data_IF_743428421890
#
_entry.id   IF_743428421890
#
_cell.length_a   1.000
_cell.length_b   1.000
_cell.length_c   1.000
_cell.angle_alpha   90.00
_cell.angle_beta   90.00
_cell.angle_gamma   90.00
#
_symmetry.space_group_name_H-M   'P 1'
#
loop_
_entity.id
_entity.type
_entity.pdbx_description
1 polymer ?
#
# COMPACT_ATOMS: atom_id res chain seq x y z
N UNK A 1 33.70 33.89 21.48
CA UNK A 1 31.93 33.31 22.20
C UNK A 1 30.70 34.06 21.71
N UNK A 2 30.14 33.18 20.44
CA UNK A 2 29.10 33.37 19.66
C UNK A 2 27.92 31.88 19.81
N UNK A 3 27.25 32.03 21.12
CA UNK A 3 26.10 31.11 21.19
C UNK A 3 25.28 31.20 20.35
N UNK A 4 24.94 30.57 19.32
CA UNK A 4 24.08 30.47 18.32
C UNK A 4 22.41 29.86 19.46
N UNK A 5 21.46 30.67 19.36
CA UNK A 5 20.07 30.56 20.15
C UNK A 5 19.49 29.32 18.38
N UNK A 6 19.76 28.24 19.25
CA UNK A 6 18.80 27.28 18.31
C UNK A 6 17.55 27.55 18.88
N UNK A 7 16.60 28.18 17.79
CA UNK A 7 15.30 28.23 17.64
C UNK A 7 13.93 27.14 17.56
N UNK A 8 13.29 26.30 18.58
CA UNK A 8 12.90 25.52 18.49
C UNK A 8 11.61 25.96 17.93
N UNK A 9 11.32 25.32 16.56
CA UNK A 9 9.81 25.53 16.09
C UNK A 9 8.93 24.68 16.57
N UNK A 10 7.96 25.28 17.36
CA UNK A 10 6.88 23.98 18.25
C UNK A 10 5.69 24.00 17.16
N UNK A 11 5.87 22.90 16.45
CA UNK A 11 4.48 23.41 15.46
C UNK A 11 3.46 22.48 16.25
N UNK A 12 1.99 23.03 16.09
CA UNK A 12 1.01 22.45 16.96
C UNK A 12 -0.32 22.68 15.76
N UNK A 13 -0.84 21.44 15.69
CA UNK A 13 -1.87 21.16 15.22
C UNK A 13 -3.00 20.62 15.65
N UNK A 14 -4.11 21.38 15.85
CA UNK A 14 -5.47 20.85 16.21
C UNK A 14 -6.15 20.26 15.61
N UNK A 15 -6.70 19.36 15.24
CA UNK A 15 -7.81 18.60 14.75
C UNK A 15 -8.61 17.79 15.80
N UNK A 16 -10.50 18.27 14.99
CA UNK A 16 -11.10 17.24 15.19
C UNK A 16 -11.57 16.16 14.66
N UNK A 17 -11.62 14.80 15.18
CA UNK A 17 -12.18 13.86 14.69
C UNK A 17 -13.26 13.19 15.10
N UNK A 18 -14.18 13.62 14.09
CA UNK A 18 -15.72 13.46 14.34
C UNK A 18 -16.51 12.08 13.37
N UNK A 19 -17.28 11.25 14.02
CA UNK A 19 -17.75 9.66 13.27
C UNK A 19 -17.47 8.93 12.38
N UNK A 20 -15.77 8.82 12.27
CA UNK A 20 -15.08 8.09 11.80
C UNK A 20 -14.73 6.74 12.34
N UNK A 21 -14.73 5.99 11.56
CA UNK A 21 -15.04 4.46 11.91
C UNK A 21 -13.99 3.52 10.53
N UNK A 22 -13.13 3.29 11.14
CA UNK A 22 -11.68 2.21 10.74
C UNK A 22 -12.33 1.08 9.89
N UNK A 23 -12.96 0.42 9.00
CA UNK A 23 -13.22 -0.51 7.80
C UNK A 23 -12.34 -1.19 7.83
N UNK A 24 -10.52 -0.94 7.39
CA UNK A 24 -9.71 -1.35 7.13
C UNK A 24 -8.58 -1.12 7.51
N UNK A 25 -7.66 -2.41 8.07
CA UNK A 25 -6.00 -1.81 8.08
C UNK A 25 -5.08 -2.51 7.19
N UNK A 26 -4.15 -1.92 6.71
CA UNK A 26 -3.39 -1.89 5.93
C UNK A 26 -2.04 -1.94 6.68
N UNK A 27 -1.46 -2.92 6.27
CA UNK A 27 0.00 -3.09 6.98
C UNK A 27 0.98 -3.66 5.90
N UNK A 28 2.12 -3.11 5.69
CA UNK A 28 3.26 -3.36 5.09
C UNK A 28 4.38 -3.53 5.58
N UNK A 29 5.58 -4.65 5.36
CA UNK A 29 6.76 -4.51 5.76
C UNK A 29 7.99 -5.26 4.87
N UNK A 30 8.97 -4.57 4.95
CA UNK A 30 9.84 -5.21 3.42
C UNK A 30 10.48 -6.31 3.98
N UNK A 31 11.27 -7.20 3.56
CA UNK A 31 12.00 -8.49 4.03
C UNK A 31 12.79 -8.88 2.85
N UNK A 32 14.27 -8.96 3.03
CA UNK A 32 15.09 -9.02 2.30
C UNK A 32 14.91 -10.82 1.72
N UNK A 33 15.22 -10.74 0.16
CA UNK A 33 14.86 -11.61 -0.77
C UNK A 33 16.42 -12.66 -0.48
N UNK A 34 16.16 -13.86 0.15
CA UNK A 34 17.83 -14.93 0.03
C UNK A 34 18.52 -14.97 1.19
N UNK A 35 19.71 -15.69 0.74
CA UNK A 35 20.73 -16.10 2.11
C UNK A 35 21.86 -15.06 2.04
N UNK A 36 21.37 -14.08 1.61
CA UNK A 36 22.51 -12.92 2.09
C UNK A 36 22.31 -11.84 3.00
N UNK A 37 21.97 -12.31 3.83
CA UNK A 37 21.75 -11.48 5.38
C UNK A 37 20.18 -11.16 5.53
N UNK A 38 19.99 -10.41 6.97
CA UNK A 38 19.10 -10.12 7.58
C UNK A 38 18.21 -8.89 7.14
N UNK A 39 19.26 -8.16 6.00
CA UNK A 39 19.10 -6.60 5.38
C UNK A 39 18.93 -6.22 3.86
N UNK A 40 17.77 -5.03 3.67
CA UNK A 40 17.89 -5.64 2.05
C UNK A 40 18.82 -4.45 1.42
N UNK A 41 19.52 -4.84 0.39
CA UNK A 41 20.72 -3.75 -0.04
C UNK A 41 19.69 -2.96 -1.22
N UNK A 42 20.69 -2.04 -1.69
CA UNK A 42 20.06 -1.19 -3.08
C UNK A 42 20.88 -2.29 -4.19
N UNK A 43 19.49 -2.52 -5.29
CA UNK A 43 20.00 -3.03 -6.61
C UNK A 43 19.30 -4.65 -5.94
N UNK A 44 19.32 -5.43 -4.85
CA UNK A 44 19.21 -6.92 -4.75
C UNK A 44 17.58 -7.07 -4.45
N UNK A 45 16.69 -7.72 -4.94
CA UNK A 45 15.18 -7.78 -4.45
C UNK A 45 14.77 -8.31 -3.02
N UNK A 46 13.70 -7.66 -2.57
CA UNK A 46 13.40 -8.07 -1.72
C UNK A 46 11.60 -7.77 -1.65
N UNK A 47 10.81 -8.67 -0.14
CA UNK A 47 9.45 -8.90 -0.90
C UNK A 47 8.87 -7.62 0.65
N UNK A 48 7.62 -7.17 -0.38
CA UNK A 48 6.61 -5.97 -0.19
C UNK A 48 5.94 -7.21 0.61
N UNK A 49 5.78 -7.57 2.22
CA UNK A 49 4.79 -8.52 2.62
C UNK A 49 3.08 -7.66 2.78
N UNK A 50 2.50 -7.28 2.12
CA UNK A 50 1.17 -6.66 2.15
C UNK A 50 -0.04 -7.29 3.22
N UNK A 51 -0.27 -7.00 4.69
CA UNK A 51 -1.41 -7.69 4.86
C UNK A 51 -2.67 -6.73 4.95
N UNK A 52 -4.07 -7.12 4.42
CA UNK A 52 -5.18 -6.17 4.53
C UNK A 52 -5.95 -6.84 5.74
N UNK A 53 -6.67 -6.07 6.99
CA UNK A 53 -7.30 -7.00 7.98
C UNK A 53 -8.72 -5.99 8.05
N UNK A 54 -9.47 -6.65 8.13
CA UNK A 54 -11.31 -6.02 8.59
C UNK A 54 -11.00 -5.65 9.69
N UNK A 55 -11.62 -4.56 10.49
CA UNK A 55 -11.35 -3.99 11.46
C UNK A 55 -12.81 -4.12 12.26
N UNK A 56 -13.73 -3.91 11.36
CA UNK A 56 -14.80 -3.18 11.68
C UNK A 56 -15.71 -4.21 10.64
N UNK A 57 -16.68 -5.47 11.23
CA UNK A 57 -17.08 -6.07 10.45
C UNK A 57 -18.35 -5.44 10.14
N UNK A 58 -18.58 -4.54 8.54
CA UNK A 58 -20.11 -4.15 8.18
C UNK A 58 -20.70 -5.59 8.07
N UNK A 59 -21.42 -5.94 9.10
CA UNK A 59 -22.67 -6.61 9.12
C UNK A 59 -23.34 -6.31 7.88
N UNK A 60 -23.99 -7.04 7.05
CA UNK A 60 -25.08 -6.91 6.24
C UNK A 60 -24.47 -6.18 4.60
N UNK A 61 -23.64 -6.41 4.25
CA UNK A 61 -23.41 -6.55 2.65
C UNK A 61 -23.00 -7.83 2.10
N UNK A 62 -23.82 -8.36 1.82
CA UNK A 62 -23.87 -9.67 0.60
C UNK A 62 -24.15 -9.02 -1.15
N UNK A 63 -23.09 -9.03 -1.78
CA UNK A 63 -21.85 -9.72 -1.47
C UNK A 63 -20.56 -9.24 -0.69
N UNK A 64 -19.36 -9.85 0.15
CA UNK A 64 -18.75 -8.87 0.50
C UNK A 64 -17.91 -8.16 -0.33
N UNK A 65 -17.48 -6.70 0.26
CA UNK A 65 -16.69 -6.19 -0.57
C UNK A 65 -15.35 -6.45 -1.18
N UNK A 66 -15.36 -6.33 -2.35
CA UNK A 66 -14.12 -6.84 -3.03
C UNK A 66 -13.15 -6.00 -3.17
N UNK A 67 -12.08 -5.77 -2.74
CA UNK A 67 -10.87 -4.50 -2.47
C UNK A 67 -10.14 -4.63 -3.38
N UNK A 68 -9.56 -3.69 -3.83
CA UNK A 68 -8.20 -4.09 -4.91
C UNK A 68 -7.34 -2.68 -3.95
N UNK A 69 -6.02 -3.41 -3.92
CA UNK A 69 -4.77 -2.61 -3.35
C UNK A 69 -4.16 -2.36 -4.90
N UNK A 70 -3.50 -1.28 -4.53
CA UNK A 70 -2.44 -0.53 -5.34
C UNK A 70 -1.18 -0.20 -5.18
N UNK A 71 0.01 -0.43 -4.98
CA UNK A 71 1.52 -0.09 -4.42
C UNK A 71 2.01 1.34 -5.08
N UNK A 72 1.48 2.20 -4.37
CA UNK A 72 2.60 3.74 -4.88
C UNK A 72 3.96 3.87 -4.42
N UNK A 73 4.70 3.35 -5.23
CA UNK A 73 5.96 3.48 -5.21
C UNK A 73 6.87 4.85 -5.68
N UNK A 74 7.64 5.46 -4.54
CA UNK A 74 8.81 6.39 -5.36
C UNK A 74 9.62 5.99 -6.25
N UNK A 75 9.50 5.80 -7.46
CA UNK A 75 10.67 5.55 -8.33
C UNK A 75 12.07 5.57 -8.22
N UNK A 76 12.26 6.52 -7.49
CA UNK A 76 13.52 6.96 -7.14
C UNK A 76 14.00 6.24 -5.94
N UNK A 77 13.23 5.65 -5.32
CA UNK A 77 13.74 4.57 -4.00
C UNK A 77 13.14 2.89 -4.09
N UNK A 78 12.08 3.03 -5.16
CA UNK A 78 11.53 1.87 -5.16
C UNK A 78 11.45 1.29 -6.30
N UNK A 79 11.84 0.15 -7.44
CA UNK A 79 11.22 -1.04 -8.24
C UNK A 79 10.13 -1.34 -7.67
N UNK A 80 8.93 -1.79 -8.47
CA UNK A 80 7.96 -2.69 -8.11
C UNK A 80 8.08 -3.85 -9.07
N UNK A 81 8.55 -4.75 -8.56
CA UNK A 81 8.74 -5.67 -9.52
C UNK A 81 7.66 -6.60 -9.75
N UNK A 82 7.02 -6.71 -10.83
CA UNK A 82 5.86 -7.44 -11.40
C UNK A 82 4.56 -6.39 -11.27
N UNK A 83 3.68 -6.84 -10.70
CA UNK A 83 1.88 -6.45 -10.56
C UNK A 83 2.25 -5.43 -9.54
N UNK A 84 1.80 -4.37 -9.68
CA UNK A 84 1.85 -3.29 -8.66
C UNK A 84 0.00 -3.04 -8.01
N UNK A 85 -0.62 -3.83 -8.40
CA UNK A 85 -2.15 -3.66 -7.93
C UNK A 85 -2.82 -5.78 -7.98
N UNK A 86 -3.64 -5.37 -7.41
CA UNK A 86 -4.92 -6.55 -7.40
C UNK A 86 -5.84 -6.67 -6.31
N UNK A 87 -6.90 -7.87 -6.23
CA UNK A 87 -7.68 -7.49 -5.69
C UNK A 87 -7.71 -8.48 -4.65
N UNK A 88 -7.93 -8.14 -3.48
CA UNK A 88 -8.28 -9.20 -2.31
C UNK A 88 -9.73 -8.96 -1.64
N UNK A 89 -9.98 -9.97 -1.41
CA UNK A 89 -11.87 -10.56 -0.88
C UNK A 89 -11.29 -11.44 0.93
N UNK A 90 -12.10 -10.42 1.92
CA UNK A 90 -11.97 -11.56 3.12
C UNK A 90 -13.29 -11.75 3.37
N UNK A 91 -13.34 -12.78 2.31
CA UNK A 91 -15.09 -13.43 2.49
C UNK A 91 -14.48 -14.87 3.85
N UNK A 92 -13.93 -15.56 3.73
CA UNK A 92 -13.77 -16.45 4.94
C UNK A 92 -12.82 -15.73 5.62
N UNK A 93 -11.92 -15.01 5.75
CA UNK A 93 -11.09 -13.94 6.79
C UNK A 93 -10.77 -13.09 7.24
N UNK A 94 -10.99 -12.58 7.75
CA UNK A 94 -10.71 -10.98 8.16
C UNK A 94 -9.74 -10.32 7.78
N UNK A 95 -8.65 -11.17 7.43
CA UNK A 95 -7.33 -11.03 7.12
C UNK A 95 -6.76 -11.29 5.98
N UNK A 96 -6.07 -10.82 4.63
CA UNK A 96 -5.33 -11.43 3.71
C UNK A 96 -3.96 -11.02 4.07
N UNK A 97 -2.66 -11.72 2.94
CA UNK A 97 -2.28 -11.27 2.75
C UNK A 97 -1.22 -11.52 1.33
N UNK A 98 -0.21 -10.51 0.67
CA UNK A 98 -0.03 -10.41 -0.27
C UNK A 98 1.17 -10.43 -0.31
N UNK A 99 1.86 -10.67 -1.19
CA UNK A 99 4.13 -10.58 -1.10
C UNK A 99 4.10 -10.01 -2.63
N UNK A 100 4.66 -9.05 -2.64
CA UNK A 100 5.22 -8.65 -3.99
C UNK A 100 6.96 -8.23 -4.00
N UNK A 101 7.15 -8.75 -5.35
CA UNK A 101 8.64 -8.20 -5.51
C UNK A 101 8.88 -6.29 -5.56
N UNK A 102 10.30 -6.25 -4.96
CA UNK A 102 10.08 -5.04 -5.00
C UNK A 102 12.03 -4.64 -4.50
N UNK A 103 12.13 -4.14 -4.93
CA UNK A 103 14.11 -3.44 -5.25
C UNK A 103 14.70 -2.12 -4.69
N UNK A 104 14.70 -2.27 -3.48
CA UNK A 104 15.35 -0.47 -3.47
C UNK A 104 16.58 -0.15 -4.35
N UNK A 105 16.02 0.63 -4.71
CA UNK A 105 17.30 1.77 -5.97
C UNK A 105 18.52 2.58 -5.59
N UNK A 106 18.31 3.12 -3.74
CA UNK A 106 19.48 3.39 -3.51
C UNK A 106 19.15 3.06 -1.65
N UNK A 107 20.75 3.35 -1.18
CA UNK A 107 20.67 3.39 -0.16
C UNK A 107 20.23 4.74 1.09
N UNK A 108 20.00 4.11 2.81
CA UNK A 108 19.57 4.29 3.13
C UNK A 108 18.16 3.95 4.39
N UNK A 109 17.62 5.48 4.55
CA UNK A 109 16.29 4.74 5.26
C UNK A 109 15.04 5.05 4.51
N UNK A 110 14.61 4.11 3.88
CA UNK A 110 13.57 4.18 2.66
C UNK A 110 12.35 4.04 3.47
N UNK A 111 11.56 5.15 3.13
CA UNK A 111 9.97 4.98 3.26
C UNK A 111 9.26 3.56 2.70
N UNK A 112 8.19 3.07 3.31
CA UNK A 112 7.75 1.96 2.88
C UNK A 112 7.11 2.49 1.45
N UNK A 113 6.93 1.37 0.72
CA UNK A 113 6.14 2.17 -0.78
C UNK A 113 4.77 2.17 0.09
N UNK A 114 4.03 3.45 -0.71
CA UNK A 114 2.76 3.33 0.38
C UNK A 114 1.33 2.75 -0.49
N UNK A 115 0.12 2.03 -0.20
CA UNK A 115 -0.62 1.48 -0.45
C UNK A 115 -2.24 1.66 -0.18
N UNK A 116 -2.29 2.24 -1.58
CA UNK A 116 -3.66 2.13 -2.06
C UNK A 116 -4.78 1.20 -1.66
N UNK A 117 -5.78 1.12 -1.11
CA UNK A 117 -6.68 0.14 -0.85
C UNK A 117 -7.94 1.62 -1.71
N UNK A 118 -9.04 0.97 -2.34
CA UNK A 118 -10.39 1.06 -2.91
C UNK A 118 -11.54 -0.19 -3.18
N UNK A 119 -12.55 0.18 -2.93
CA UNK A 119 -13.65 -0.89 -3.78
C UNK A 119 -13.55 -1.16 -4.67
N UNK A 120 -13.78 -2.28 -5.01
CA UNK A 120 -13.57 -3.00 -6.33
C UNK A 120 -14.87 -3.29 -6.38
N UNK A 121 -15.57 -2.83 -8.03
CA UNK A 121 -16.78 -3.20 -8.46
C UNK A 121 -16.99 -3.48 -9.75
N UNK A 122 -17.32 -5.03 -9.77
CA UNK A 122 -16.72 -5.79 -10.91
C UNK A 122 -17.74 -5.01 -12.58
N UNK A 123 -17.48 -5.24 -13.60
CA UNK A 123 -18.44 -4.93 -14.51
C UNK A 123 -19.38 -5.80 -14.60
N UNK A 124 -20.73 -4.79 -15.00
CA UNK A 124 -21.63 -5.95 -15.34
C UNK A 124 -21.88 -6.62 -16.82
N UNK A 125 -22.05 -8.06 -16.57
CA UNK A 125 -22.40 -8.50 -18.05
C UNK A 125 -23.50 -7.97 -18.73
N UNK A 126 -23.64 -7.20 -19.17
CA UNK A 126 -24.88 -7.37 -19.41
C UNK A 126 -24.86 -8.04 -21.23
N UNK A 127 -25.83 -9.08 -21.31
CA UNK A 127 -25.54 -10.43 -22.27
C UNK A 127 -27.06 -9.35 -22.93
N UNK A 128 -26.47 -8.88 -24.20
CA UNK A 128 -27.41 -8.75 -25.54
C UNK A 128 -28.36 -7.03 -25.75
N UNK A 129 -27.79 -7.08 -26.60
CA UNK A 129 -29.34 -6.18 -27.87
C UNK A 129 -29.15 -4.97 -27.98
N UNK A 130 -28.23 -4.03 -28.93
CA UNK A 130 -28.98 -3.18 -30.09
C UNK A 130 -29.40 -2.01 -29.61
N UNK A 131 -28.14 -1.05 -29.75
CA UNK A 131 -28.26 0.66 -29.43
C UNK A 131 -28.68 0.54 -28.61
N UNK A 132 -28.02 2.50 -27.99
CA UNK A 132 -28.08 3.57 -28.28
C UNK A 132 -26.78 3.98 -27.77
N UNK A 133 -26.33 5.19 -28.41
CA UNK A 133 -24.99 6.13 -27.36
C UNK A 133 -25.92 6.12 -26.41
N UNK A 134 -24.48 6.11 -25.58
CA UNK A 134 -24.61 6.49 -24.09
C UNK A 134 -22.99 5.96 -23.34
N UNK A 135 -22.36 7.06 -22.80
CA UNK A 135 -21.01 7.08 -22.38
C UNK A 135 -21.40 6.87 -21.25
N UNK A 136 -21.63 5.03 -20.85
CA UNK A 136 -21.98 5.41 -19.60
C UNK A 136 -20.68 3.99 -19.38
N UNK A 137 -19.62 3.80 -18.44
CA UNK A 137 -18.51 3.38 -18.76
C UNK A 137 -19.08 1.48 -18.12
N UNK A 138 -18.86 0.54 -19.08
CA UNK A 138 -19.09 -0.78 -18.88
C UNK A 138 -17.93 -1.59 -17.87
N UNK A 139 -16.71 -1.10 -18.00
CA UNK A 139 -15.92 -1.47 -17.13
C UNK A 139 -15.80 -1.59 -15.82
N UNK A 140 -15.27 -2.37 -15.30
CA UNK A 140 -14.84 -2.40 -13.53
C UNK A 140 -14.22 -1.01 -12.97
N UNK A 141 -15.27 -0.60 -12.08
CA UNK A 141 -14.68 0.68 -11.22
C UNK A 141 -14.49 0.79 -10.19
N UNK A 142 -13.47 1.60 -9.34
CA UNK A 142 -12.86 1.78 -8.13
C UNK A 142 -13.64 3.09 -7.28
N UNK A 143 -13.93 2.87 -6.41
CA UNK A 143 -14.20 3.61 -5.55
C UNK A 143 -13.51 3.92 -4.19
N UNK A 144 -12.60 5.22 -4.14
CA UNK A 144 -12.12 5.45 -2.61
C UNK A 144 -13.02 5.75 -1.33
N UNK A 145 -12.28 4.90 -1.01
CA UNK A 145 -12.95 5.22 0.94
C UNK A 145 -13.02 6.99 1.20
N UNK A 146 -13.70 6.78 2.52
CA UNK A 146 -13.67 8.30 3.12
C UNK A 146 -12.70 8.22 3.86
N UNK A 147 -12.31 9.61 4.14
CA UNK A 147 -10.84 9.73 5.42
C UNK A 147 -11.04 8.75 6.46
N UNK A 148 -10.74 7.97 6.98
CA UNK A 148 -10.71 7.42 8.39
C UNK A 148 -10.83 5.94 8.27
N UNK A 149 -11.91 5.52 7.22
CA UNK A 149 -12.08 4.29 6.44
C UNK A 149 -11.12 3.28 6.50
N UNK A 150 -9.63 3.92 5.93
CA UNK A 150 -8.59 2.56 5.51
C UNK A 150 -7.62 3.40 6.60
N UNK A 151 -7.13 2.92 7.75
CA UNK A 151 -6.21 3.01 8.63
C UNK A 151 -4.68 2.12 7.64
N UNK A 152 -3.54 2.54 7.68
CA UNK A 152 -2.33 2.29 7.19
C UNK A 152 -1.75 2.23 8.69
N UNK A 153 -1.10 1.37 9.12
CA UNK A 153 -0.42 1.07 10.46
C UNK A 153 1.15 1.16 10.48
N UNK A 154 1.78 0.98 8.82
CA UNK A 154 3.09 1.28 8.57
C UNK A 154 3.47 2.69 8.03
N UNK A 155 2.40 3.50 8.01
CA UNK A 155 2.33 5.01 7.53
C UNK A 155 3.79 5.75 8.01
N UNK A 156 4.14 5.66 8.92
CA UNK A 156 5.94 6.16 8.99
C UNK A 156 6.84 5.25 9.30
N UNK A 157 6.51 3.92 8.86
CA UNK A 157 7.68 3.27 8.76
C UNK A 157 9.13 3.26 7.63
N UNK A 158 10.00 3.10 7.95
CA UNK A 158 11.56 2.68 7.24
C UNK A 158 12.02 1.39 7.28
N UNK A 159 12.78 1.33 5.87
CA UNK A 159 13.70 0.00 5.67
C UNK A 159 15.02 0.98 5.79
N UNK A 160 16.03 0.13 6.83
CA UNK A 160 17.41 0.48 6.48
C UNK A 160 17.47 -0.78 5.09
N UNK A 161 18.16 0.35 4.08
CA UNK A 161 18.76 -0.45 2.97
C UNK A 161 20.04 -0.10 3.16
N UNK A 162 20.98 -1.39 3.07
CA UNK A 162 22.74 -1.08 2.91
C UNK A 162 22.87 -0.96 1.54
N UNK A 163 23.97 -0.40 1.22
CA UNK A 163 24.47 -0.23 -0.26
C UNK A 163 24.62 -1.47 -1.00
N UNK A 164 24.66 -1.68 -2.42
CA UNK A 164 25.18 -2.56 -3.27
C UNK A 164 26.08 -3.39 -2.67
N UNK A 165 26.22 -4.73 -2.93
CA UNK A 165 26.92 -5.78 -2.52
C UNK A 165 28.50 -5.10 -3.21
N UNK A 166 29.12 -5.31 -3.08
CA UNK A 166 30.63 -5.36 -3.95
C UNK A 166 30.48 -6.09 -5.24
N UNK A 167 30.45 -5.67 -6.87
CA UNK A 167 30.68 -6.34 -7.26
C UNK A 167 31.78 -7.49 -6.99
N UNK A 168 31.72 -8.66 -7.41
CA UNK A 168 32.83 -9.74 -7.12
C UNK A 168 33.58 -9.21 -8.24
N UNK A 169 34.35 -9.50 -7.89
CA UNK A 169 35.52 -8.50 -9.45
C UNK A 169 35.75 -10.42 -9.74
N UNK A 170 35.42 -10.76 -10.51
CA UNK A 170 35.73 -11.93 -11.72
C UNK A 170 36.94 -11.58 -12.26
#
# INVERSE_FOLDING_TARGET
KLERKLAVYLYRCNFDVVDYATMFMVSSKVEASGTGGEFCRAGSMCHLCLTVVRVLSTTNTTPPPQLMYEVLADQSMWAVCGRTAGIVTLDTQDKQSVILDVMPLTSGYLPLPVVRLSRYIPAIETKNDISRKSEVSTGPRLEPFSPGQVYNASKAQQVHVLPAAPAEST
#
